data_IF_378721556731
#
_entry.id   IF_378721556731
#
_cell.length_a   1.000
_cell.length_b   1.000
_cell.length_c   1.000
_cell.angle_alpha   90.00
_cell.angle_beta   90.00
_cell.angle_gamma   90.00
#
_symmetry.space_group_name_H-M   'P 1'
#
loop_
_entity.id
_entity.type
_entity.pdbx_description
1 polymer ?
#
# COMPACT_ATOMS: atom_id res chain seq x y z
N UNK A 1 -12.41 -19.29 2.45
CA UNK A 1 -11.58 -19.42 1.11
C UNK A 1 -10.91 -17.80 1.50
N UNK A 2 -9.66 -17.82 1.74
CA UNK A 2 -9.19 -16.12 2.10
C UNK A 2 -8.89 -15.43 1.02
N UNK A 3 -8.67 -16.42 -0.53
CA UNK A 3 -8.91 -15.09 -1.53
C UNK A 3 -9.86 -14.13 -2.14
N UNK A 4 -10.99 -14.87 -1.78
CA UNK A 4 -12.37 -13.98 -2.08
C UNK A 4 -12.49 -12.52 -1.05
N UNK A 5 -11.99 -12.89 -0.12
CA UNK A 5 -11.59 -11.50 0.98
C UNK A 5 -10.35 -10.38 0.93
N UNK A 6 -9.71 -10.90 0.32
CA UNK A 6 -8.65 -9.93 0.25
C UNK A 6 -8.43 -9.34 -1.12
N UNK A 7 -9.11 -10.19 -2.24
CA UNK A 7 -9.58 -9.26 -3.10
C UNK A 7 -11.04 -8.58 -3.10
N UNK A 8 -11.90 -8.44 -2.09
CA UNK A 8 -12.78 -7.73 -1.50
C UNK A 8 -12.46 -6.06 -0.98
N UNK A 9 -11.88 -6.56 -0.33
CA UNK A 9 -10.96 -5.57 0.79
C UNK A 9 -9.73 -4.73 -0.28
N UNK A 10 -9.06 -5.04 -0.89
CA UNK A 10 -8.37 -4.48 -1.88
C UNK A 10 -9.62 -3.57 -2.97
N UNK A 11 -10.49 -4.15 -3.35
CA UNK A 11 -11.34 -3.26 -4.19
C UNK A 11 -11.99 -2.16 -2.72
N UNK A 12 -12.43 -2.17 -1.63
CA UNK A 12 -12.83 -1.16 -0.95
C UNK A 12 -12.08 0.02 -0.69
N UNK A 13 -10.53 -0.66 -1.13
CA UNK A 13 -9.51 0.31 -0.55
C UNK A 13 -9.68 0.90 -1.96
N UNK A 14 -9.33 0.62 -3.02
CA UNK A 14 -8.97 0.79 -4.57
C UNK A 14 -10.20 1.92 -4.55
N UNK A 15 -11.19 2.03 -4.11
CA UNK A 15 -12.04 3.28 -4.19
C UNK A 15 -12.41 4.41 -3.39
N UNK A 16 -11.72 4.23 -2.69
CA UNK A 16 -11.70 5.39 -0.96
C UNK A 16 -10.19 6.10 -1.76
N UNK A 17 -9.20 4.91 -1.72
CA UNK A 17 -7.56 5.48 -1.45
C UNK A 17 -7.43 6.18 -3.17
N UNK A 18 -6.84 7.44 -2.72
CA UNK A 18 -6.07 7.93 -3.89
C UNK A 18 -4.27 7.31 -4.31
N UNK A 19 -3.78 7.17 -3.13
CA UNK A 19 -2.33 6.33 -3.78
C UNK A 19 -2.98 5.03 -2.71
N UNK A 20 -1.99 4.06 -2.68
CA UNK A 20 -1.86 2.99 -2.02
C UNK A 20 -0.36 2.71 -2.30
N UNK A 21 0.22 2.21 -1.30
CA UNK A 21 1.04 1.41 -0.90
C UNK A 21 0.82 -0.11 -0.81
N UNK A 22 1.82 -0.83 -1.30
CA UNK A 22 1.66 -2.55 -1.51
C UNK A 22 2.82 -2.71 -0.47
N UNK A 23 2.86 -3.29 0.54
CA UNK A 23 4.13 -4.00 0.90
C UNK A 23 4.18 -5.32 0.78
N UNK A 24 5.30 -6.04 0.45
CA UNK A 24 5.69 -7.33 0.45
C UNK A 24 6.99 -6.96 -0.83
N UNK A 25 7.25 -8.87 -0.51
CA UNK A 25 8.57 -8.91 -0.87
C UNK A 25 8.46 -8.69 -2.93
N UNK A 26 9.69 -8.20 -3.37
CA UNK A 26 9.47 -8.36 -5.10
C UNK A 26 9.24 -9.66 -5.77
N UNK A 27 9.28 -10.51 -5.11
CA UNK A 27 9.46 -12.10 -5.74
C UNK A 27 8.00 -12.38 -5.29
N UNK A 28 7.02 -11.56 -4.93
CA UNK A 28 5.81 -12.29 -4.38
C UNK A 28 4.65 -11.78 -5.54
N UNK A 29 4.63 -12.54 -6.29
CA UNK A 29 3.28 -13.03 -7.12
C UNK A 29 2.16 -12.41 -6.64
N UNK A 30 1.69 -12.55 -5.30
CA UNK A 30 0.36 -11.99 -4.83
C UNK A 30 0.75 -10.15 -4.91
N UNK A 31 1.68 -9.75 -4.62
CA UNK A 31 1.97 -8.71 -3.89
C UNK A 31 2.41 -7.54 -5.45
N UNK A 32 2.46 -8.36 -6.56
CA UNK A 32 2.88 -7.80 -7.82
C UNK A 32 1.10 -7.46 -8.52
N UNK A 33 0.10 -8.76 -8.19
CA UNK A 33 -1.14 -8.48 -8.63
C UNK A 33 -2.06 -7.66 -7.84
N UNK A 34 -1.78 -6.98 -6.91
CA UNK A 34 -2.72 -6.36 -6.05
C UNK A 34 -1.76 -4.94 -6.77
N UNK A 35 -0.28 -4.79 -7.17
CA UNK A 35 -0.53 -3.29 -7.34
C UNK A 35 -0.62 -3.06 -8.96
N UNK A 36 -0.79 -4.03 -9.35
CA UNK A 36 -1.49 -4.05 -11.02
C UNK A 36 -2.79 -3.95 -10.93
N UNK A 37 -3.35 -5.05 -9.89
CA UNK A 37 -5.05 -4.31 -9.71
C UNK A 37 -5.55 -2.78 -9.63
N UNK A 38 -4.66 -2.60 -8.67
CA UNK A 38 -4.71 -0.74 -8.04
C UNK A 38 -3.95 0.01 -9.44
N UNK A 39 -3.50 -0.28 -10.10
CA UNK A 39 -2.79 0.77 -11.44
C UNK A 39 -4.17 0.51 -12.73
N UNK A 40 -4.18 -0.84 -12.61
CA UNK A 40 -5.61 -1.15 -13.47
C UNK A 40 -7.05 -0.05 -13.33
N UNK A 41 -7.14 -0.09 -11.56
CA UNK A 41 -8.21 0.96 -11.95
C UNK A 41 -7.76 2.51 -11.63
N UNK A 42 -6.86 2.63 -11.81
CA UNK A 42 -6.49 3.93 -12.19
C UNK A 42 -5.98 4.71 -11.04
N UNK A 43 -5.52 4.15 -9.77
CA UNK A 43 -5.04 4.53 -8.75
C UNK A 43 -3.02 4.40 -8.58
N UNK A 44 -2.75 5.38 -7.78
CA UNK A 44 -1.36 5.39 -7.73
C UNK A 44 -0.67 4.11 -7.10
N UNK A 45 -0.27 3.60 -7.32
CA UNK A 45 0.58 1.97 -6.71
C UNK A 45 1.73 1.97 -6.49
N UNK A 46 2.41 2.32 -5.26
CA UNK A 46 3.79 1.83 -4.86
C UNK A 46 4.19 0.65 -4.36
N UNK A 47 5.09 0.30 -4.64
CA UNK A 47 5.55 -1.55 -3.90
C UNK A 47 6.95 -1.08 -3.55
N UNK A 48 6.69 -1.90 -2.04
CA UNK A 48 7.80 -1.27 -1.34
C UNK A 48 8.04 -3.09 -0.39
N UNK A 49 9.54 -3.21 -0.01
CA UNK A 49 9.65 -4.17 1.11
C UNK A 49 10.14 -3.13 2.17
N UNK A 50 10.26 -2.00 2.48
CA UNK A 50 10.79 -1.55 3.79
C UNK A 50 10.10 0.20 3.79
N UNK A 51 10.15 0.28 5.07
CA UNK A 51 9.53 1.54 5.51
C UNK A 51 10.72 3.11 4.63
N UNK A 52 11.98 2.46 4.78
CA UNK A 52 12.83 3.48 4.10
C UNK A 52 12.91 3.48 2.24
N UNK A 53 11.58 2.77 1.85
CA UNK A 53 11.65 3.31 0.32
C UNK A 53 10.72 3.93 0.43
N UNK A 54 9.82 4.44 0.86
CA UNK A 54 8.58 5.41 0.88
C UNK A 54 9.17 6.99 1.06
N UNK A 55 8.92 7.61 0.13
CA UNK A 55 8.96 9.30 -0.61
C UNK A 55 7.90 10.02 0.07
N UNK A 56 8.02 11.07 0.64
CA UNK A 56 7.41 11.64 1.30
C UNK A 56 6.61 12.30 -0.33
N UNK A 57 7.18 12.85 -1.36
CA UNK A 57 7.15 13.34 -2.47
C UNK A 57 5.43 12.37 -3.61
N UNK A 58 6.11 11.17 -2.98
CA UNK A 58 4.40 10.29 -3.52
C UNK A 58 2.91 10.42 -3.34
N UNK A 59 3.15 11.42 -1.86
CA UNK A 59 1.53 11.80 -0.97
C UNK A 59 1.42 13.16 -0.83
N UNK A 60 2.25 13.78 -1.91
CA UNK A 60 1.90 15.77 -1.79
C UNK A 60 0.31 15.44 -2.31
N UNK A 61 -0.33 17.21 -1.45
CA UNK A 61 -1.77 16.90 -2.26
C UNK A 61 -2.40 15.84 -1.77
N UNK A 62 -2.09 14.51 -0.89
CA UNK A 62 -2.84 13.68 -0.80
C UNK A 62 -3.28 13.68 0.19
N UNK A 63 -4.87 13.40 0.16
CA UNK A 63 -5.60 13.10 1.80
C UNK A 63 -5.92 11.76 2.12
N UNK A 64 -5.67 10.84 1.24
CA UNK A 64 -6.51 9.61 1.43
C UNK A 64 -5.20 8.86 0.97
N UNK A 65 -4.06 7.56 1.94
CA UNK A 65 -2.93 6.85 1.54
C UNK A 65 -3.61 5.46 2.07
N UNK A 66 -4.18 4.35 0.87
CA UNK A 66 -4.32 3.41 1.59
C UNK A 66 -3.39 2.28 1.59
N UNK A 67 -2.76 1.70 3.02
CA UNK A 67 -1.92 0.21 2.68
C UNK A 67 -2.29 -0.86 3.03
N UNK A 68 -1.63 -1.79 2.04
CA UNK A 68 -2.12 -3.18 2.29
C UNK A 68 -0.71 -3.78 2.13
N UNK A 69 -0.91 -5.08 2.52
CA UNK A 69 0.73 -6.49 2.41
C UNK A 69 0.20 -7.15 1.81
N UNK A 70 1.08 -7.81 0.79
CA UNK A 70 1.39 -9.38 0.40
C UNK A 70 0.97 -10.48 1.69
N UNK A 71 0.48 -11.68 0.95
CA UNK A 71 0.39 -12.42 2.14
C UNK A 71 1.73 -13.14 3.25
N UNK A 72 2.78 -13.37 2.29
CA UNK A 72 3.92 -13.37 3.21
C UNK A 72 4.43 -11.91 3.73
N UNK A 73 4.15 -10.97 3.61
CA UNK A 73 4.55 -9.90 4.51
C UNK A 73 4.12 -10.03 5.95
N UNK A 74 5.44 -10.28 7.37
CA UNK A 74 5.24 -9.84 8.36
C UNK A 74 4.91 -8.75 8.74
N UNK A 75 3.80 -8.96 10.09
CA UNK A 75 2.84 -7.83 10.57
C UNK A 75 3.91 -6.61 10.78
N UNK A 76 4.96 -6.78 11.31
CA UNK A 76 6.18 -5.78 12.20
C UNK A 76 6.55 -5.10 10.96
N UNK A 77 6.63 -5.34 10.06
CA UNK A 77 6.78 -4.64 8.43
C UNK A 77 5.92 -4.05 8.07
N UNK A 78 4.39 -4.38 8.11
CA UNK A 78 3.46 -3.37 8.12
C UNK A 78 3.27 -2.28 8.78
N UNK A 79 3.34 -2.80 10.37
CA UNK A 79 3.55 -1.98 11.47
C UNK A 79 4.55 -0.80 10.86
N UNK A 80 5.95 -0.91 10.91
CA UNK A 80 6.77 0.05 10.69
C UNK A 80 6.69 0.64 9.20
N UNK A 81 6.01 0.21 8.40
CA UNK A 81 5.91 1.53 6.77
C UNK A 81 3.92 2.43 7.52
N UNK A 82 3.70 1.47 8.01
CA UNK A 82 2.25 1.99 9.08
C UNK A 82 2.59 3.86 9.60
N UNK A 83 3.76 3.20 10.61
CA UNK A 83 4.24 4.13 11.74
C UNK A 83 5.10 5.43 10.63
N UNK A 84 5.80 4.74 9.52
CA UNK A 84 6.57 5.93 8.56
C UNK A 84 5.49 7.07 7.95
N UNK A 85 4.32 6.35 7.34
CA UNK A 85 3.45 6.74 6.52
C UNK A 85 2.87 8.14 7.63
N UNK A 86 2.66 7.83 9.03
CA UNK A 86 2.02 8.27 9.70
C UNK A 86 3.12 9.91 10.50
N UNK A 87 4.65 9.52 9.98
CA UNK A 87 5.85 10.51 10.47
C UNK A 87 5.30 11.49 8.73
N UNK A 88 5.47 10.80 7.96
CA UNK A 88 5.20 11.88 6.70
C UNK A 88 3.73 12.40 6.72
N UNK A 89 3.16 12.13 6.84
CA UNK A 89 1.89 12.83 7.10
C UNK A 89 1.66 13.35 8.26
N UNK A 90 2.20 13.60 9.27
CA UNK A 90 2.65 14.61 10.18
C UNK A 90 3.36 16.01 9.96
N UNK A 91 4.46 15.88 8.94
CA UNK A 91 5.59 16.71 8.90
C UNK A 91 4.81 17.46 7.62
N UNK A 92 3.56 17.02 6.98
CA UNK A 92 3.45 17.89 6.11
C UNK A 92 2.51 19.32 6.75
N UNK A 93 2.69 20.68 5.85
CA UNK A 93 2.26 21.51 5.91
C UNK A 93 0.75 22.15 5.89
#
# INVERSE_FOLDING_TARGET
>A
KPTKDRQSALRKLIDVAEVIVVVGGRESNNTRQFVETCRAAGRRAFHIERPEELRSEWFDGISLVGLTAGTSTLLETVEAVFRRLEEIARTRP
#
